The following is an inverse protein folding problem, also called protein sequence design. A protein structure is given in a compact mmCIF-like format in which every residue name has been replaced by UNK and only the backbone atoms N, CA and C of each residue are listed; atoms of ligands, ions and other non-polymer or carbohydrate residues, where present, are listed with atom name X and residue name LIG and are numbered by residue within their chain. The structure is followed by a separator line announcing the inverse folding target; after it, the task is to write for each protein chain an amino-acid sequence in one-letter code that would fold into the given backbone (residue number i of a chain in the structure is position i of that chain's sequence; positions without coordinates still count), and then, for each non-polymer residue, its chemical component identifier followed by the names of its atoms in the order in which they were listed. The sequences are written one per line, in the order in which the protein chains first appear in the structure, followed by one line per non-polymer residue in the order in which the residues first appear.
data_IF_935073162161
#
_entry.id   IF_935073162161
#
_cell.length_a   1.000
_cell.length_b   1.000
_cell.length_c   1.000
_cell.angle_alpha   90.00
_cell.angle_beta   90.00
_cell.angle_gamma   90.00
#
_symmetry.space_group_name_H-M   'P 1'
#
loop_
_entity.id
_entity.type
_entity.pdbx_description
1 polymer ?
#
# COMPACT_ATOMS: atom_id res chain seq x y z
N UNK A 1 -32.12 7.42 -4.70
CA UNK A 1 -30.73 7.03 -4.78
C UNK A 1 -29.81 7.59 -3.58
N UNK A 2 -29.55 9.03 -3.78
CA UNK A 2 -28.88 9.38 -2.51
C UNK A 2 -29.11 9.20 -1.25
N UNK A 3 -30.14 8.87 -1.08
CA UNK A 3 -30.35 8.07 0.56
C UNK A 3 -29.34 6.59 0.88
N UNK A 4 -29.86 5.45 -0.20
CA UNK A 4 -28.63 4.68 0.05
C UNK A 4 -27.29 4.52 -0.40
N UNK A 5 -26.65 5.44 -0.92
CA UNK A 5 -25.18 6.15 -1.14
C UNK A 5 -25.06 6.47 -0.26
N UNK A 6 -25.69 7.46 0.86
CA UNK A 6 -25.30 7.73 2.30
C UNK A 6 -25.11 6.57 3.26
N UNK A 7 -26.03 6.09 3.31
CA UNK A 7 -25.85 4.82 4.15
C UNK A 7 -24.89 3.74 3.75
N UNK A 8 -24.83 3.55 2.56
CA UNK A 8 -23.36 2.89 2.46
C UNK A 8 -22.01 3.29 2.38
N UNK A 9 -21.99 4.79 2.16
CA UNK A 9 -20.84 5.58 2.28
C UNK A 9 -20.71 5.28 4.10
N UNK A 10 -21.49 5.68 4.96
CA UNK A 10 -21.41 5.38 6.34
C UNK A 10 -20.99 3.95 6.87
N UNK A 11 -21.89 3.23 6.24
CA UNK A 11 -21.55 1.92 6.36
C UNK A 11 -20.37 1.45 6.31
N UNK A 12 -19.52 1.98 5.51
CA UNK A 12 -17.88 2.11 4.77
C UNK A 12 -16.93 2.75 5.67
N UNK A 13 -17.20 3.76 6.13
CA UNK A 13 -16.64 4.68 7.25
C UNK A 13 -16.62 4.04 8.72
N UNK A 14 -17.86 3.21 9.08
CA UNK A 14 -17.69 2.53 10.38
C UNK A 14 -17.42 1.08 10.35
N UNK A 15 -17.42 0.69 9.37
CA UNK A 15 -16.43 -0.36 9.10
C UNK A 15 -15.04 -0.08 8.85
N UNK A 16 -14.33 0.71 8.61
CA UNK A 16 -13.12 1.26 8.55
C UNK A 16 -12.45 1.41 10.21
N UNK A 17 -13.18 2.92 10.65
CA UNK A 17 -12.65 2.63 11.93
C UNK A 17 -13.12 2.03 12.80
N UNK A 18 -13.98 0.82 13.23
CA UNK A 18 -14.24 -0.01 13.60
C UNK A 18 -12.78 -1.18 13.53
N UNK A 19 -12.28 -1.46 12.20
CA UNK A 19 -11.32 -2.12 11.77
C UNK A 19 -10.07 -1.78 12.57
N UNK A 20 -9.90 -0.38 12.14
CA UNK A 20 -9.02 0.39 12.89
C UNK A 20 -8.80 0.13 14.50
N UNK A 21 -9.95 0.54 15.11
CA UNK A 21 -9.75 0.05 16.64
C UNK A 21 -9.66 -1.13 17.17
N UNK A 22 -10.10 -2.45 16.41
CA UNK A 22 -9.76 -3.71 16.15
C UNK A 22 -8.41 -4.29 16.27
N UNK A 23 -7.87 -3.67 15.00
CA UNK A 23 -6.49 -3.70 15.11
C UNK A 23 -4.95 -2.85 15.92
N UNK A 24 -5.67 -1.59 16.28
CA UNK A 24 -5.25 -0.56 17.15
C UNK A 24 -5.28 -1.77 18.84
N UNK A 25 -5.80 -2.29 19.25
CA UNK A 25 -6.27 -2.95 20.35
C UNK A 25 -5.37 -4.20 20.51
N UNK A 26 -4.53 -4.37 19.33
CA UNK A 26 -3.59 -5.35 18.83
C UNK A 26 -1.99 -5.34 18.91
N UNK A 27 -2.01 -3.95 19.26
CA UNK A 27 -0.57 -3.47 18.98
C UNK A 27 0.05 -2.88 20.71
N UNK A 28 1.04 -3.71 20.57
CA UNK A 28 1.51 -3.57 22.01
C UNK A 28 3.08 -2.68 21.84
N UNK A 29 3.92 -3.09 20.33
CA UNK A 29 5.13 -2.63 21.05
C UNK A 29 5.51 -1.75 19.27
N UNK A 30 6.09 -0.99 18.96
CA UNK A 30 6.60 -0.03 17.99
C UNK A 30 6.47 -1.11 16.37
N UNK A 31 7.60 -2.67 17.22
CA UNK A 31 7.51 -3.43 16.16
C UNK A 31 6.46 -3.97 15.65
N UNK A 32 5.05 -3.95 16.77
CA UNK A 32 3.95 -4.67 16.38
C UNK A 32 2.86 -3.54 15.76
N UNK A 33 3.74 -2.22 16.06
CA UNK A 33 2.48 -0.94 14.91
C UNK A 33 3.21 -0.58 13.71
N UNK A 34 4.93 -0.47 13.60
CA UNK A 34 5.64 -0.30 12.35
C UNK A 34 5.30 -1.17 11.33
N UNK A 35 5.62 -2.62 11.58
CA UNK A 35 5.58 -3.92 10.54
C UNK A 35 5.03 -5.03 10.79
N UNK A 36 3.93 -4.74 12.15
CA UNK A 36 2.89 -5.30 12.16
C UNK A 36 3.55 -6.90 12.67
N UNK A 37 4.86 -7.24 13.70
CA UNK A 37 5.71 -7.94 14.18
C UNK A 37 6.56 -8.92 13.14
N UNK A 38 6.34 -8.63 11.93
CA UNK A 38 6.66 -8.77 10.68
C UNK A 38 5.90 -10.77 10.58
N UNK A 39 4.78 -10.50 11.11
CA UNK A 39 3.98 -12.09 11.04
C UNK A 39 2.97 -11.89 9.70
N UNK A 40 3.38 -10.70 8.88
CA UNK A 40 1.94 -10.55 7.68
C UNK A 40 2.28 -11.34 6.70
N UNK A 41 1.63 -12.33 6.16
CA UNK A 41 1.21 -13.02 5.47
C UNK A 41 1.52 -12.57 3.89
N UNK A 42 2.30 -13.23 3.14
CA UNK A 42 2.22 -12.55 2.39
C UNK A 42 1.45 -11.68 1.05
N UNK A 43 -0.09 -12.38 1.02
CA UNK A 43 -1.00 -12.27 0.38
C UNK A 43 -1.72 -10.83 0.67
N UNK A 44 -1.82 -10.58 2.07
CA UNK A 44 -2.09 -9.57 2.84
C UNK A 44 -1.17 -8.51 2.87
N UNK A 45 0.35 -8.66 2.44
CA UNK A 45 1.25 -7.81 2.19
C UNK A 45 1.01 -7.06 0.87
N UNK A 46 0.88 -8.00 -0.28
CA UNK A 46 0.57 -7.97 -1.63
C UNK A 46 -0.87 -6.82 -1.83
N UNK A 47 -2.03 -7.17 -1.20
CA UNK A 47 -2.82 -6.52 -0.80
C UNK A 47 -2.70 -5.06 -0.45
N UNK A 48 -2.04 -4.94 0.48
CA UNK A 48 -1.81 -3.32 1.15
C UNK A 48 -0.85 -2.36 0.88
N UNK A 49 0.25 -3.35 -0.42
CA UNK A 49 0.86 -2.69 -1.44
C UNK A 49 0.09 -2.17 -2.75
N UNK A 50 -0.70 -2.92 -3.17
CA UNK A 50 -1.90 -2.59 -3.95
C UNK A 50 -2.99 -1.69 -3.50
N UNK A 51 -3.15 -1.65 -2.58
CA UNK A 51 -3.80 -0.33 -2.27
C UNK A 51 -3.17 0.58 -1.93
N UNK A 52 -1.65 0.39 -1.18
CA UNK A 52 -1.22 2.37 -1.54
C UNK A 52 -0.55 2.84 -2.56
N UNK A 53 -0.73 1.45 -3.38
CA UNK A 53 -0.48 2.28 -4.99
C UNK A 53 -1.63 2.99 -5.87
N UNK A 54 -2.87 2.12 -5.28
CA UNK A 54 -4.34 2.04 -6.15
C UNK A 54 -4.79 3.51 -5.76
N UNK A 55 -4.36 4.23 -5.68
CA UNK A 55 -5.39 5.67 -4.88
C UNK A 55 -6.25 6.01 -5.86
N UNK A 56 -7.21 7.01 -5.29
CA UNK A 56 -8.44 7.79 -6.15
C UNK A 56 -7.61 8.43 -7.27
N UNK A 57 -6.88 9.18 -6.65
CA UNK A 57 -5.62 10.01 -7.85
C UNK A 57 -5.13 9.31 -9.56
N UNK A 58 -4.70 7.98 -8.71
CA UNK A 58 -4.14 7.18 -9.48
C UNK A 58 -5.59 6.75 -10.90
N UNK A 59 -6.30 6.28 -10.34
CA UNK A 59 -7.62 5.46 -11.14
C UNK A 59 -8.21 6.69 -11.80
N UNK A 60 -8.25 8.01 -11.43
CA UNK A 60 -8.64 9.02 -12.33
C UNK A 60 -7.59 9.40 -13.31
N UNK A 61 -6.68 9.81 -12.88
CA UNK A 61 -4.93 10.02 -13.95
C UNK A 61 -4.95 8.96 -14.84
N UNK A 62 -5.19 7.86 -14.52
CA UNK A 62 -4.94 6.68 -15.95
C UNK A 62 -5.86 6.68 -16.55
N UNK A 63 -7.03 6.58 -16.09
CA UNK A 63 -8.61 7.23 -16.76
C UNK A 63 -8.21 7.79 -17.89
N UNK A 64 -8.20 9.25 -17.53
CA UNK A 64 -8.11 10.33 -18.19
C UNK A 64 -6.26 10.28 -19.65
N UNK A 65 -5.48 9.34 -18.92
CA UNK A 65 -4.14 9.19 -19.81
C UNK A 65 -4.47 7.76 -20.60
N UNK A 66 -5.63 7.24 -20.41
CA UNK A 66 -5.99 5.68 -21.20
C UNK A 66 -7.09 6.53 -22.11
N UNK A 67 -7.73 7.34 -21.99
CA UNK A 67 -8.54 8.29 -22.94
C UNK A 67 -7.46 9.14 -23.83
N UNK A 68 -6.66 9.99 -23.81
CA UNK A 68 -5.53 10.71 -24.10
C UNK A 68 -4.83 10.71 -25.67
N UNK A 69 -4.22 9.36 -24.42
CA UNK A 69 -2.85 8.82 -25.16
C UNK A 69 -2.98 7.14 -25.82
N UNK A 70 -3.84 7.03 -25.47
CA UNK A 70 -4.56 4.96 -25.79
C UNK A 70 -3.42 4.55 -25.06
N UNK A 71 -2.78 2.81 -25.07
CA UNK A 71 -2.29 2.01 -24.45
C UNK A 71 -1.00 2.66 -24.46
N UNK A 72 -0.64 3.77 -24.89
CA UNK A 72 1.01 3.90 -25.20
C UNK A 72 1.22 5.13 -24.00
N UNK A 73 0.08 5.51 -23.63
CA UNK A 73 0.45 6.56 -22.40
C UNK A 73 0.23 5.91 -20.88
N UNK A 74 -0.90 4.86 -20.75
CA UNK A 74 -0.66 3.91 -19.80
C UNK A 74 0.21 2.68 -19.48
N UNK A 75 1.28 2.29 -20.13
CA UNK A 75 2.41 1.58 -20.00
C UNK A 75 3.52 1.69 -19.21
N UNK A 76 3.58 3.20 -18.54
CA UNK A 76 4.32 3.15 -17.76
C UNK A 76 4.01 2.89 -16.55
N UNK A 77 2.58 3.05 -15.99
CA UNK A 77 1.96 2.86 -14.63
C UNK A 77 1.74 1.04 -14.03
N UNK A 78 1.78 0.46 -15.25
CA UNK A 78 1.95 -1.04 -14.73
C UNK A 78 3.09 -1.80 -15.15
N UNK A 79 3.62 -1.73 -16.36
CA UNK A 79 5.02 -2.47 -16.53
C UNK A 79 5.94 -1.76 -16.38
N UNK A 80 6.63 -0.15 -16.36
CA UNK A 80 7.42 -0.02 -16.08
C UNK A 80 7.62 -0.36 -14.31
N UNK A 81 6.73 0.28 -13.59
CA UNK A 81 6.63 0.19 -12.44
C UNK A 81 6.63 -1.13 -11.87
N UNK A 82 6.39 -1.90 -12.46
CA UNK A 82 6.36 -3.53 -11.84
C UNK A 82 7.37 -3.90 -12.63
N UNK A 83 8.24 -3.46 -13.25
CA UNK A 83 9.52 -3.97 -13.62
C UNK A 83 10.22 -3.68 -12.46
N UNK A 84 10.70 -2.46 -12.34
CA UNK A 84 11.10 -1.54 -11.28
C UNK A 84 11.07 -2.24 -10.22
N UNK A 85 9.82 -2.60 -9.35
CA UNK A 85 9.62 -3.24 -8.21
C UNK A 85 9.99 -4.78 -8.42
N UNK A 86 10.41 -5.41 -9.26
CA UNK A 86 10.86 -6.97 -9.91
C UNK A 86 12.15 -6.92 -8.96
N UNK A 87 12.66 -5.93 -10.29
CA UNK A 87 14.42 -5.49 -9.94
C UNK A 87 14.76 -5.40 -8.82
N UNK A 88 14.08 -4.33 -8.01
CA UNK A 88 14.09 -3.85 -6.70
C UNK A 88 14.56 -4.81 -5.51
N UNK A 89 12.76 -5.74 -6.09
CA UNK A 89 12.73 -6.78 -4.97
C UNK A 89 13.98 -7.43 -5.35
N UNK A 90 14.28 -8.01 -6.18
CA UNK A 90 15.46 -8.97 -6.54
C UNK A 90 16.77 -8.43 -5.91
N UNK A 91 17.64 -7.03 -6.21
CA UNK A 91 18.95 -6.57 -5.57
C UNK A 91 18.06 -6.61 -3.96
N UNK A 92 17.52 -5.47 -3.32
CA UNK A 92 17.37 -4.83 -2.09
C UNK A 92 16.74 -5.21 -1.06
N UNK A 93 15.26 -6.03 -1.78
CA UNK A 93 14.44 -6.64 -0.53
C UNK A 93 15.13 -7.32 0.43
N UNK A 94 16.13 -8.37 -0.35
CA UNK A 94 16.84 -9.67 0.72
C UNK A 94 18.07 -8.48 1.59
N UNK A 95 18.36 -7.84 1.77
CA UNK A 95 19.38 -6.72 2.05
C UNK A 95 18.95 -5.92 2.95
N UNK A 96 17.66 -5.30 2.64
CA UNK A 96 16.97 -4.62 3.78
C UNK A 96 16.29 -5.25 4.79
N UNK A 97 15.36 -6.24 4.48
CA UNK A 97 14.68 -7.35 5.34
C UNK A 97 15.85 -7.96 6.36
N UNK A 98 17.17 -8.42 5.60
CA UNK A 98 18.18 -8.79 7.31
C UNK A 98 18.49 -7.73 8.02
N UNK A 99 18.44 -6.55 7.65
CA UNK A 99 19.33 -5.09 8.69
C UNK A 99 18.03 -4.87 9.09
N UNK A 100 16.76 -5.54 9.22
CA UNK A 100 15.81 -5.23 10.33
C UNK A 100 15.02 -4.21 11.48
N UNK A 101 15.43 -3.06 9.58
CA UNK A 101 14.95 -1.48 10.38
C UNK A 101 13.57 -1.24 10.43
N UNK A 102 13.35 -0.49 11.61
CA UNK A 102 12.09 -0.01 12.24
C UNK A 102 11.35 1.19 10.82
N UNK A 103 12.38 1.95 10.55
CA UNK A 103 12.42 2.90 9.45
C UNK A 103 13.72 3.03 8.32
N UNK A 104 12.86 3.91 7.60
CA UNK A 104 13.99 4.21 6.64
C UNK A 104 15.03 5.33 7.21
N UNK A 105 15.10 5.98 7.91
CA UNK A 105 15.56 7.03 9.19
C UNK A 105 17.15 5.83 9.51
N UNK A 106 16.48 5.43 10.28
CA UNK A 106 17.26 4.52 10.97
C UNK A 106 18.62 3.54 10.02
N UNK A 107 18.74 3.82 8.69
CA UNK A 107 19.55 3.33 7.78
C UNK A 107 20.46 4.00 7.29
N UNK A 108 20.03 5.40 7.73
CA UNK A 108 21.01 6.86 7.86
C UNK A 108 21.70 7.00 8.98
N UNK A 109 20.79 6.59 10.29
CA UNK A 109 21.74 6.66 11.54
C UNK A 109 22.86 5.60 11.27
N UNK A 110 22.82 4.96 11.07
CA UNK A 110 23.66 3.46 10.75
C UNK A 110 24.92 4.03 10.30
N UNK A 111 25.21 5.38 9.62
CA UNK A 111 26.42 5.71 9.24
C UNK A 111 27.81 6.28 9.94
#
# INVERSE_FOLDING_TARGET
MTFWLGILLGAYVLLMVGLGLYAGSRVKDEEDYLVAGRRLPLWLAWGTLLATWFGAATVLGSSEAARSEGVRGTILDPFASGLALIVAGLFFARRVWEMKLLTVGDLFAQK
#
